data_IF_628308791022
#
_entry.id   IF_628308791022
#
_cell.length_a   1.000
_cell.length_b   1.000
_cell.length_c   1.000
_cell.angle_alpha   90.00
_cell.angle_beta   90.00
_cell.angle_gamma   90.00
#
_symmetry.space_group_name_H-M   'P 1'
#
loop_
_entity.id
_entity.type
_entity.pdbx_description
1 polymer ?
#
# COMPACT_ATOMS: atom_id res chain seq x y z
N UNK A 1 -14.53 9.30 13.16
CA UNK A 1 -15.03 9.36 12.15
C UNK A 1 -16.28 8.99 11.33
N UNK A 2 -16.57 7.47 11.66
CA UNK A 2 -17.78 6.53 10.88
C UNK A 2 -18.86 6.67 11.04
N UNK A 3 -18.99 7.15 12.64
CA UNK A 3 -20.43 7.53 13.27
C UNK A 3 -20.68 8.98 12.68
N UNK A 4 -20.38 9.91 12.64
CA UNK A 4 -19.98 11.30 12.13
C UNK A 4 -20.92 10.91 10.64
N UNK A 5 -20.18 10.17 9.97
CA UNK A 5 -20.50 10.19 8.60
C UNK A 5 -22.19 9.27 8.57
N UNK A 6 -22.56 8.44 9.25
CA UNK A 6 -23.35 7.65 9.56
C UNK A 6 -24.57 8.72 9.84
N UNK A 7 -24.76 10.01 10.63
CA UNK A 7 -25.30 10.50 11.25
C UNK A 7 -25.69 11.60 10.02
N UNK A 8 -24.66 11.89 9.34
CA UNK A 8 -24.98 12.90 8.12
C UNK A 8 -25.52 12.47 7.01
N UNK A 9 -25.59 10.85 6.64
CA UNK A 9 -26.49 10.37 5.59
C UNK A 9 -28.26 9.85 6.61
N UNK A 10 -28.16 10.96 7.42
CA UNK A 10 -29.50 10.39 8.35
C UNK A 10 -29.97 8.81 8.84
N UNK A 11 -28.52 8.16 8.68
CA UNK A 11 -28.89 6.52 8.99
C UNK A 11 -29.12 6.17 10.85
N UNK A 12 -28.86 7.27 11.50
CA UNK A 12 -29.16 7.35 13.23
C UNK A 12 -30.47 9.05 13.17
N UNK A 13 -31.09 8.34 13.91
CA UNK A 13 -32.54 8.48 14.20
C UNK A 13 -32.78 8.53 15.81
N UNK A 14 -33.36 9.48 16.67
CA UNK A 14 -33.43 9.42 17.89
C UNK A 14 -35.34 9.62 18.19
N UNK A 15 -35.78 8.86 18.60
CA UNK A 15 -37.50 8.19 18.80
C UNK A 15 -37.89 8.79 17.32
N UNK A 16 -37.28 8.48 16.37
CA UNK A 16 -37.68 8.41 14.70
C UNK A 16 -37.47 9.19 14.04
N UNK A 17 -36.81 10.40 14.74
CA UNK A 17 -36.32 11.57 14.08
C UNK A 17 -34.85 11.49 13.51
N UNK A 18 -34.62 11.67 12.50
CA UNK A 18 -33.44 12.40 12.56
C UNK A 18 -32.57 13.70 12.96
N UNK A 19 -30.91 12.98 13.45
CA UNK A 19 -30.54 13.82 14.84
C UNK A 19 -29.16 14.59 14.04
N UNK A 20 -28.93 15.29 14.93
CA UNK A 20 -27.50 16.15 14.45
C UNK A 20 -26.07 15.52 15.01
N UNK A 21 -24.94 15.89 14.68
CA UNK A 21 -23.81 14.70 15.23
C UNK A 21 -23.57 15.50 16.55
N UNK A 22 -24.02 16.75 16.94
CA UNK A 22 -23.74 16.88 18.66
C UNK A 22 -25.07 16.98 19.13
N UNK A 23 -26.20 16.47 18.72
CA UNK A 23 -27.79 15.86 19.44
C UNK A 23 -27.19 15.28 21.01
N UNK A 24 -27.62 15.89 21.91
CA UNK A 24 -27.42 15.13 23.39
C UNK A 24 -28.63 14.34 23.76
N UNK A 25 -28.54 13.43 23.99
CA UNK A 25 -29.42 12.23 24.20
C UNK A 25 -29.81 12.28 25.80
N UNK A 26 -31.28 12.35 25.35
CA UNK A 26 -31.31 12.16 27.08
C UNK A 26 -32.02 11.11 27.64
N UNK A 27 -32.45 10.29 28.73
CA UNK A 27 -32.27 9.11 29.12
C UNK A 27 -34.23 9.08 29.21
N UNK A 28 -34.42 7.34 28.22
CA UNK A 28 -35.69 6.98 27.57
C UNK A 28 -35.62 7.05 26.10
N UNK A 29 -34.51 8.00 25.82
CA UNK A 29 -34.70 8.15 23.99
C UNK A 29 -34.69 6.67 23.66
N UNK A 30 -35.02 6.24 22.33
CA UNK A 30 -35.21 5.35 21.64
C UNK A 30 -34.13 6.05 19.82
N UNK A 31 -32.88 5.25 20.05
CA UNK A 31 -32.16 5.44 19.21
C UNK A 31 -32.25 4.05 18.42
N UNK A 32 -32.67 4.69 17.30
CA UNK A 32 -32.36 3.22 16.17
C UNK A 32 -31.24 3.70 15.15
N UNK A 33 -30.42 2.85 14.79
CA UNK A 33 -29.36 2.73 13.19
C UNK A 33 -29.75 1.92 12.31
N UNK A 34 -29.84 2.48 11.24
CA UNK A 34 -30.39 1.38 10.02
C UNK A 34 -28.57 1.81 9.55
N UNK A 35 -28.02 0.55 9.87
CA UNK A 35 -26.64 0.06 9.19
C UNK A 35 -26.63 -0.08 7.96
N UNK A 36 -25.85 0.92 7.07
CA UNK A 36 -25.97 0.71 5.70
C UNK A 36 -25.33 -0.49 5.02
N UNK A 37 -25.91 -1.17 4.14
CA UNK A 37 -24.89 -2.18 3.94
C UNK A 37 -23.35 -1.67 3.46
N UNK A 38 -22.78 -2.95 4.01
CA UNK A 38 -21.12 -2.74 3.71
C UNK A 38 -20.99 -3.20 2.60
N UNK A 39 -20.05 -1.85 2.17
CA UNK A 39 -19.58 -2.30 0.43
C UNK A 39 -19.06 -3.50 0.77
N UNK A 40 -19.86 -4.18 -0.57
CA UNK A 40 -18.69 -6.01 -0.69
C UNK A 40 -17.56 -5.91 0.21
N UNK A 41 -17.34 -6.66 0.76
CA UNK A 41 -15.83 -6.71 1.25
C UNK A 41 -15.13 -7.11 -0.17
N UNK A 42 -13.68 -6.08 -0.54
CA UNK A 42 -13.17 -6.21 -1.44
C UNK A 42 -12.90 -4.72 -2.20
N UNK A 43 -11.79 -4.91 -3.36
CA UNK A 43 -12.09 -3.99 -4.44
C UNK A 43 -13.08 -3.76 -5.25
N UNK A 44 -13.45 -2.78 -5.48
CA UNK A 44 -14.37 -3.18 -6.91
C UNK A 44 -13.69 -3.60 -8.19
N UNK A 45 -14.16 -4.33 -8.74
CA UNK A 45 -13.43 -4.97 -10.10
C UNK A 45 -13.78 -3.57 -11.17
N UNK A 46 -12.45 -3.32 -11.84
CA UNK A 46 -12.43 -2.01 -12.57
C UNK A 46 -11.60 -2.40 -14.33
N UNK A 47 -12.54 -2.04 -14.88
CA UNK A 47 -11.78 -2.59 -16.21
C UNK A 47 -10.57 -1.67 -17.09
N UNK A 48 -9.61 -2.26 -15.94
CA UNK A 48 -8.48 -1.30 -16.45
C UNK A 48 -6.78 -1.82 -16.87
N UNK A 49 -6.89 -1.83 -18.02
CA UNK A 49 -5.42 -2.65 -18.53
C UNK A 49 -4.39 -2.79 -17.65
N UNK A 50 -4.31 -4.40 -17.80
CA UNK A 50 -2.71 -4.78 -17.10
C UNK A 50 -1.56 -5.38 -17.93
N UNK A 51 -0.49 -4.56 -17.60
CA UNK A 51 0.68 -4.99 -18.52
C UNK A 51 1.30 -6.20 -17.71
N UNK A 52 0.52 -7.52 -18.23
CA UNK A 52 1.07 -9.13 -17.14
C UNK A 52 2.28 -9.72 -18.05
N UNK A 53 3.19 -9.87 -17.16
CA UNK A 53 4.57 -10.14 -18.20
C UNK A 53 4.74 -11.79 -17.77
N UNK A 54 3.51 -12.56 -16.85
CA UNK A 54 3.95 -13.72 -16.71
C UNK A 54 3.04 -14.44 -16.07
N UNK A 55 2.53 -15.57 -16.23
CA UNK A 55 0.96 -15.89 -15.79
C UNK A 55 1.08 -17.25 -16.18
N UNK A 56 0.17 -18.33 -14.22
CA UNK A 56 0.69 -19.43 -14.83
C UNK A 56 -0.51 -19.81 -13.63
N UNK A 57 -0.89 -20.96 -12.98
CA UNK A 57 -1.82 -21.63 -12.39
C UNK A 57 -2.22 -20.56 -10.90
N UNK A 58 -0.53 -20.63 -10.61
CA UNK A 58 -0.68 -20.23 -9.39
C UNK A 58 0.11 -18.91 -8.76
N UNK A 59 0.68 -17.97 -9.89
CA UNK A 59 1.06 -16.79 -9.83
C UNK A 59 0.47 -15.25 -10.89
N UNK A 60 0.77 -13.96 -10.70
CA UNK A 60 0.99 -13.19 -12.19
C UNK A 60 1.58 -12.50 -11.41
N UNK A 61 2.65 -11.74 -12.60
CA UNK A 61 3.77 -10.97 -12.54
C UNK A 61 3.06 -9.86 -13.66
N UNK A 62 2.74 -8.82 -12.89
CA UNK A 62 2.03 -7.26 -13.50
C UNK A 62 3.35 -6.09 -13.37
N UNK A 63 3.76 -5.59 -14.66
CA UNK A 63 4.43 -4.62 -14.36
C UNK A 63 3.55 -3.31 -14.62
N UNK A 64 3.16 -2.93 -12.76
CA UNK A 64 2.56 -1.60 -12.19
C UNK A 64 2.98 -0.72 -12.81
N UNK A 65 2.17 0.33 -13.59
CA UNK A 65 2.46 1.96 -14.25
C UNK A 65 2.82 2.74 -12.64
N UNK A 66 3.43 3.89 -13.37
CA UNK A 66 3.84 4.78 -12.21
C UNK A 66 2.40 5.67 -12.07
N UNK A 67 1.98 5.97 -11.03
CA UNK A 67 0.34 6.67 -10.58
C UNK A 67 -0.75 5.61 -10.45
N UNK A 68 -0.41 4.44 -10.38
CA UNK A 68 -1.47 3.31 -9.86
C UNK A 68 -1.22 3.03 -8.62
N UNK A 69 -2.42 3.06 -7.71
CA UNK A 69 -2.10 2.70 -5.99
C UNK A 69 -2.29 1.61 -6.17
N UNK A 70 -1.73 0.43 -5.54
CA UNK A 70 -1.66 -1.06 -5.26
C UNK A 70 -3.17 -1.29 -5.00
N UNK A 71 -3.56 -0.64 -3.89
CA UNK A 71 -5.01 -1.21 -2.97
C UNK A 71 -5.44 -0.09 -2.67
N UNK A 72 -7.09 -0.06 -2.52
CA UNK A 72 -7.79 1.16 -1.82
C UNK A 72 -7.26 1.50 -0.73
N UNK A 73 -7.27 3.08 -0.59
CA UNK A 73 -6.50 3.74 0.82
C UNK A 73 -7.12 4.58 0.49
N UNK A 74 -6.87 5.29 1.77
CA UNK A 74 -7.60 6.99 2.17
C UNK A 74 -7.26 7.49 1.01
N UNK A 75 -8.28 8.44 0.36
CA UNK A 75 -8.36 9.60 -0.84
C UNK A 75 -8.20 8.32 -2.56
N UNK A 76 -8.31 6.97 -2.19
CA UNK A 76 -7.84 6.31 -3.31
C UNK A 76 -8.84 5.01 -3.48
N UNK A 77 -10.09 5.03 -3.75
CA UNK A 77 -10.93 3.69 -3.20
C UNK A 77 -11.24 3.29 -4.61
N UNK A 78 -11.07 3.40 -5.44
CA UNK A 78 -10.56 3.24 -6.91
C UNK A 78 -9.66 3.22 -7.92
N UNK A 79 -9.29 3.03 -9.33
CA UNK A 79 -8.11 2.96 -10.09
C UNK A 79 -7.20 2.26 -9.42
N UNK A 80 -7.29 1.09 -8.59
CA UNK A 80 -6.18 0.36 -7.84
C UNK A 80 -5.98 -0.50 -8.95
N UNK A 81 -4.55 -1.36 -8.41
CA UNK A 81 -4.25 -2.43 -9.03
C UNK A 81 -4.98 -3.74 -8.67
N UNK A 82 -5.58 -3.99 -7.60
CA UNK A 82 -6.62 -4.72 -7.08
C UNK A 82 -7.51 -4.46 -7.38
N UNK A 83 -8.21 -3.67 -7.92
CA UNK A 83 -9.42 -3.01 -8.70
C UNK A 83 -9.25 -3.85 -10.34
N UNK A 84 -8.24 -3.55 -10.99
CA UNK A 84 -7.95 -4.45 -12.20
C UNK A 84 -7.76 -5.94 -12.20
N UNK A 85 -6.92 -6.47 -10.87
CA UNK A 85 -6.94 -7.62 -11.00
C UNK A 85 -8.50 -8.13 -10.48
N UNK A 86 -8.79 -7.95 -9.76
CA UNK A 86 -10.40 -8.40 -9.25
C UNK A 86 -11.40 -8.30 -11.00
N UNK A 87 -11.05 -7.44 -11.52
CA UNK A 87 -11.48 -7.25 -12.97
C UNK A 87 -11.25 -8.72 -13.87
N UNK A 88 -9.69 -8.69 -13.98
CA UNK A 88 -9.11 -9.91 -14.83
C UNK A 88 -9.11 -11.00 -14.37
N UNK A 89 -9.11 -11.54 -13.41
CA UNK A 89 -8.59 -12.88 -12.67
C UNK A 89 -9.98 -13.75 -11.68
N UNK A 90 -10.98 -14.33 -12.29
CA UNK A 90 -11.91 -14.73 -11.05
C UNK A 90 -11.15 -15.29 -10.13
N UNK A 91 -9.73 -16.18 -10.13
CA UNK A 91 -9.45 -16.47 -8.66
C UNK A 91 -8.41 -15.86 -8.50
N UNK A 92 -8.61 -15.53 -7.34
CA UNK A 92 -7.01 -14.71 -6.31
C UNK A 92 -6.95 -14.68 -5.25
N UNK A 93 -5.86 -15.25 -4.77
CA UNK A 93 -5.92 -15.73 -2.92
C UNK A 93 -6.66 -14.77 -1.89
N UNK A 94 -6.91 -15.18 -1.06
CA UNK A 94 -8.08 -13.75 -0.12
C UNK A 94 -7.22 -13.52 1.10
N UNK A 95 -5.97 -14.53 1.54
CA UNK A 95 -5.19 -14.72 2.67
C UNK A 95 -4.98 -13.43 2.85
N UNK A 96 -4.45 -12.43 2.24
CA UNK A 96 -4.16 -11.35 2.57
C UNK A 96 -5.59 -10.35 2.87
N UNK A 97 -6.65 -10.88 2.96
CA UNK A 97 -8.03 -10.17 3.53
C UNK A 97 -8.69 -9.49 1.70
N UNK A 98 -10.25 -9.62 2.04
CA UNK A 98 -10.92 -9.21 0.98
C UNK A 98 -10.15 -7.81 0.00
N UNK A 99 -9.60 -6.61 0.64
CA UNK A 99 -9.35 -5.74 -0.14
C UNK A 99 -7.53 -5.83 -0.23
N UNK A 100 -7.29 -7.13 -0.78
CA UNK A 100 -6.27 -7.09 -0.94
C UNK A 100 -5.79 -8.22 -1.91
N UNK A 101 -7.20 -9.21 -2.49
CA UNK A 101 -6.51 -10.13 -2.99
C UNK A 101 -5.30 -10.28 -3.89
N UNK A 102 -5.00 -11.62 -3.64
CA UNK A 102 -3.52 -11.93 -3.91
C UNK A 102 -2.33 -11.23 -3.72
N UNK A 103 -2.24 -9.92 -2.88
CA UNK A 103 -1.34 -9.20 -2.91
C UNK A 103 -0.40 -9.19 -2.00
N UNK A 104 0.60 -9.90 -2.03
CA UNK A 104 1.99 -10.11 -0.73
C UNK A 104 2.66 -8.84 -0.77
N UNK A 105 3.19 -8.20 -1.36
CA UNK A 105 3.70 -6.86 -1.35
C UNK A 105 3.41 -5.83 -2.19
N UNK A 106 3.97 -4.64 -1.91
CA UNK A 106 3.17 -3.46 -2.76
C UNK A 106 4.99 -2.36 -3.16
N UNK A 107 4.32 -1.58 -4.17
CA UNK A 107 5.05 -0.30 -4.60
C UNK A 107 4.53 0.72 -4.08
N UNK A 108 5.05 2.20 -4.45
CA UNK A 108 4.58 3.11 -4.15
C UNK A 108 3.62 3.45 -5.68
N UNK A 109 2.84 4.44 -4.92
CA UNK A 109 1.83 4.88 -6.30
C UNK A 109 3.17 5.38 -7.20
N UNK A 110 3.64 5.98 -7.27
CA UNK A 110 4.11 6.80 -8.44
C UNK A 110 5.41 5.74 -9.62
N UNK A 111 5.86 4.72 -8.03
CA UNK A 111 6.85 3.66 -8.06
C UNK A 111 6.52 2.84 -9.30
N UNK A 112 7.14 2.52 -10.83
CA UNK A 112 6.28 1.53 -11.53
C UNK A 112 7.15 0.37 -11.57
N UNK A 113 6.68 -0.96 -12.35
CA UNK A 113 7.94 -1.85 -11.90
C UNK A 113 7.14 -3.30 -11.44
N UNK A 114 7.66 -4.77 -11.65
CA UNK A 114 7.38 -5.95 -10.86
C UNK A 114 6.83 -5.94 -9.74
N UNK A 115 5.34 -6.54 -9.82
CA UNK A 115 4.60 -6.81 -9.01
C UNK A 115 4.30 -8.48 -8.63
N UNK A 116 4.55 -9.13 -8.21
CA UNK A 116 3.86 -10.22 -7.97
C UNK A 116 2.91 -10.64 -7.32
N UNK A 117 1.42 -11.57 -7.58
CA UNK A 117 0.31 -11.38 -7.09
C UNK A 117 0.01 -13.04 -6.96
N UNK A 118 -0.21 -13.47 -6.23
CA UNK A 118 -0.89 -14.92 -5.54
C UNK A 118 -2.32 -15.32 -6.43
N UNK A 119 -2.54 -16.25 -7.35
CA UNK A 119 -3.67 -16.98 -7.52
C UNK A 119 -4.50 -17.64 -6.83
N UNK A 120 -3.61 -18.35 -5.72
CA UNK A 120 -3.98 -19.16 -4.68
C UNK A 120 -3.12 -19.08 -3.39
N UNK A 121 -3.94 -19.81 -2.36
CA UNK A 121 -3.82 -19.26 -1.20
C UNK A 121 -2.18 -19.58 -0.65
N UNK A 122 -2.21 -21.36 -1.17
CA UNK A 122 -0.77 -21.92 -0.98
C UNK A 122 0.43 -20.89 -1.70
N UNK A 123 0.29 -20.48 -2.82
CA UNK A 123 1.11 -19.53 -3.21
C UNK A 123 1.42 -18.31 -2.56
N UNK A 124 0.41 -17.89 -1.87
CA UNK A 124 0.21 -16.36 -1.32
C UNK A 124 1.44 -16.95 0.12
N UNK A 125 0.94 -17.85 0.67
CA UNK A 125 1.83 -18.37 1.64
C UNK A 125 3.49 -18.50 1.86
N UNK A 126 3.75 -18.86 0.90
CA UNK A 126 4.93 -19.32 0.24
C UNK A 126 5.81 -17.56 0.00
N UNK A 127 5.22 -16.84 -0.72
CA UNK A 127 5.23 -15.86 -1.27
C UNK A 127 5.57 -15.04 -0.27
N UNK A 128 4.53 -14.98 0.76
CA UNK A 128 4.48 -14.02 2.02
C UNK A 128 6.21 -14.00 2.92
N UNK A 129 5.98 -15.87 3.17
CA UNK A 129 7.27 -16.42 3.77
C UNK A 129 8.56 -15.78 3.15
N UNK A 130 8.80 -15.93 1.84
CA UNK A 130 9.60 -15.62 1.26
C UNK A 130 9.99 -14.06 1.51
N UNK A 131 9.44 -12.73 1.34
CA UNK A 131 9.61 -11.70 1.53
C UNK A 131 9.67 -11.41 3.31
N UNK A 132 8.60 -11.91 3.94
CA UNK A 132 9.47 -11.70 5.45
C UNK A 132 10.95 -12.67 5.71
N UNK A 133 11.43 -13.62 5.28
CA UNK A 133 12.25 -13.99 5.29
C UNK A 133 13.58 -13.02 4.55
N UNK A 134 13.23 -12.82 3.82
CA UNK A 134 14.06 -11.82 2.66
C UNK A 134 15.13 -12.20 1.94
N UNK A 135 13.88 -13.06 1.49
CA UNK A 135 14.99 -14.45 0.51
C UNK A 135 14.87 -13.71 -0.65
N UNK A 136 13.66 -12.99 -0.89
CA UNK A 136 13.52 -12.49 -2.06
C UNK A 136 14.32 -11.01 -2.72
N UNK A 137 15.01 -11.03 -3.56
CA UNK A 137 15.93 -10.31 -4.40
C UNK A 137 15.46 -9.57 -5.14
N UNK A 138 15.57 -7.90 -4.55
CA UNK A 138 14.91 -6.81 -5.12
C UNK A 138 15.87 -5.65 -5.76
N UNK A 139 15.33 -5.14 -7.09
CA UNK A 139 16.26 -4.18 -7.71
C UNK A 139 15.29 -2.95 -8.13
N UNK A 140 15.66 -2.31 -7.89
CA UNK A 140 15.50 -0.98 -8.16
C UNK A 140 16.45 0.27 -8.83
N UNK A 141 15.55 0.97 -10.42
CA UNK A 141 16.02 1.49 -10.60
C UNK A 141 15.77 3.29 -10.04
N UNK A 142 16.75 4.17 -9.78
CA UNK A 142 16.36 5.87 -9.48
C UNK A 142 17.43 6.61 -9.99
N UNK A 143 16.72 8.07 -10.34
CA UNK A 143 17.33 8.92 -10.08
C UNK A 143 17.57 9.87 -8.89
N UNK A 144 18.49 10.11 -8.67
CA UNK A 144 18.40 11.38 -7.72
C UNK A 144 19.25 12.92 -8.03
N UNK A 145 18.36 13.68 -6.93
CA UNK A 145 18.77 15.30 -6.94
C UNK A 145 19.87 14.96 -6.78
N UNK A 146 21.33 15.37 -7.38
CA UNK A 146 22.77 15.50 -6.41
C UNK A 146 23.22 14.13 -6.97
N UNK A 147 24.75 14.19 -6.95
CA UNK A 147 25.63 12.70 -7.28
C UNK A 147 26.04 12.33 -5.70
N UNK A 148 25.13 10.97 -5.17
CA UNK A 148 26.09 9.92 -4.40
C UNK A 148 27.88 10.72 -4.28
N UNK A 149 28.50 10.96 -2.93
CA UNK A 149 29.66 11.09 -3.18
C UNK A 149 30.74 9.56 -3.07
N UNK A 150 30.24 8.46 -3.03
CA UNK A 150 30.57 7.02 -3.19
C UNK A 150 29.96 6.56 -4.42
N UNK A 151 30.58 5.58 -5.13
CA UNK A 151 30.29 4.43 -5.92
C UNK A 151 29.24 3.76 -5.59
N UNK A 152 29.36 3.69 -4.33
CA UNK A 152 28.78 2.19 -3.90
C UNK A 152 28.66 2.48 -2.25
N UNK A 153 27.66 2.36 -1.65
CA UNK A 153 27.01 2.51 -0.30
C UNK A 153 26.20 1.64 0.10
N UNK A 154 26.18 1.88 1.44
CA UNK A 154 25.21 1.00 1.92
C UNK A 154 24.89 1.66 3.41
N UNK A 155 22.98 1.96 3.26
CA UNK A 155 22.35 3.00 4.44
C UNK A 155 21.75 2.08 5.10
N UNK A 156 22.12 2.43 6.60
CA UNK A 156 21.54 1.80 7.46
C UNK A 156 20.83 2.42 8.59
N UNK A 157 20.19 3.00 7.97
CA UNK A 157 19.24 4.05 8.95
C UNK A 157 17.88 3.57 9.47
N UNK A 158 17.43 3.37 10.54
CA UNK A 158 16.14 2.92 10.87
C UNK A 158 14.71 4.06 10.07
N UNK A 159 14.06 3.54 9.93
CA UNK A 159 13.06 4.62 9.33
C UNK A 159 11.45 4.27 9.89
N UNK A 160 10.83 5.57 10.62
CA UNK A 160 9.75 5.74 11.79
C UNK A 160 8.91 6.91 10.79
N UNK A 161 7.34 7.02 11.57
CA UNK A 161 6.74 8.67 11.22
C UNK A 161 7.60 9.95 11.23
N UNK A 162 7.22 10.73 10.26
CA UNK A 162 7.90 11.89 10.29
C UNK A 162 7.58 12.64 11.54
N UNK A 163 8.43 12.99 12.21
CA UNK A 163 7.90 14.04 13.97
C UNK A 163 6.70 15.09 13.66
N UNK A 164 6.26 15.84 12.91
CA UNK A 164 5.71 17.02 13.06
C UNK A 164 4.74 16.42 11.22
N UNK A 165 4.73 15.69 10.43
CA UNK A 165 3.66 15.34 8.74
C UNK A 165 3.46 13.80 9.17
N UNK A 166 2.66 13.31 9.57
CA UNK A 166 1.92 12.05 9.81
C UNK A 166 1.96 11.15 8.62
N UNK A 167 1.71 11.70 7.62
CA UNK A 167 1.66 10.81 5.90
C UNK A 167 2.94 10.73 5.76
N UNK A 168 4.28 11.18 6.06
CA UNK A 168 5.33 10.85 5.84
C UNK A 168 6.60 10.18 6.83
N UNK A 169 7.05 9.14 6.08
CA UNK A 169 8.03 8.51 6.70
C UNK A 169 9.43 8.99 6.77
N UNK A 170 10.31 8.86 8.01
CA UNK A 170 11.79 9.69 7.99
C UNK A 170 12.97 9.09 8.75
N UNK A 171 14.27 9.40 8.24
CA UNK A 171 15.43 8.74 9.53
C UNK A 171 15.09 8.68 10.68
N UNK A 172 14.56 8.35 11.96
CA UNK A 172 14.63 8.19 13.19
C UNK A 172 14.56 7.00 14.04
N UNK A 173 16.00 7.19 14.84
CA UNK A 173 16.33 5.82 15.89
C UNK A 173 15.54 5.96 17.11
N UNK A 174 14.82 6.81 17.78
CA UNK A 174 14.44 6.82 18.66
C UNK A 174 12.63 6.48 19.29
N UNK A 175 11.93 6.43 18.19
CA UNK A 175 10.58 6.40 18.01
C UNK A 175 9.84 5.11 18.23
N UNK A 176 8.87 5.15 18.82
CA UNK A 176 8.43 3.77 18.44
C UNK A 176 8.18 2.89 17.79
N UNK A 177 7.86 3.83 16.27
CA UNK A 177 7.63 3.88 15.37
C UNK A 177 8.34 2.82 14.05
N UNK A 178 9.39 3.54 14.80
CA UNK A 178 10.83 3.44 13.99
C UNK A 178 11.39 1.62 13.63
N UNK A 179 11.91 1.36 12.84
CA UNK A 179 11.93 0.13 11.79
C UNK A 179 13.59 -0.03 11.22
N UNK A 180 14.30 -0.71 11.56
CA UNK A 180 15.30 -1.60 11.16
C UNK A 180 15.30 -1.29 9.49
N UNK A 181 15.83 -0.66 9.07
CA UNK A 181 15.82 -0.52 7.67
C UNK A 181 17.42 -0.49 6.64
N UNK A 182 17.49 -1.35 5.77
CA UNK A 182 18.78 -1.43 5.05
C UNK A 182 18.81 -1.10 3.61
N UNK A 183 19.44 -0.44 2.96
CA UNK A 183 19.82 -0.02 1.09
C UNK A 183 21.02 -0.02 1.18
N UNK A 184 21.40 -1.11 0.03
CA UNK A 184 22.70 -0.91 -0.68
C UNK A 184 21.63 0.02 -1.57
N UNK A 185 23.05 0.23 -2.39
CA UNK A 185 23.10 1.28 -3.78
C UNK A 185 24.75 1.37 -4.89
N UNK A 186 24.42 1.82 -5.71
CA UNK A 186 25.52 1.60 -6.22
C UNK A 186 25.36 2.44 -7.96
N UNK A 187 26.27 3.88 -7.98
CA UNK A 187 25.95 4.67 -9.06
C UNK A 187 25.88 4.42 -10.12
N UNK A 188 25.07 3.84 -11.14
CA UNK A 188 25.50 3.59 -12.24
C UNK A 188 25.90 4.96 -13.49
N UNK A 189 25.22 5.67 -13.22
CA UNK A 189 25.97 6.79 -14.45
C UNK A 189 25.85 8.25 -13.75
N UNK A 190 27.04 9.33 -13.75
CA UNK A 190 26.78 10.58 -12.94
C UNK A 190 26.64 11.77 -14.05
N UNK A 191 25.02 12.92 -13.70
CA UNK A 191 25.34 13.35 -14.91
C UNK A 191 25.67 15.16 -14.37
N UNK A 192 25.25 16.01 -14.64
CA UNK A 192 25.43 17.23 -14.60
C UNK A 192 24.23 17.25 -13.31
N UNK A 193 23.99 17.65 -11.96
CA UNK A 193 23.43 18.04 -10.55
C UNK A 193 22.28 16.27 -10.55
N UNK A 194 22.71 15.61 -11.15
CA UNK A 194 22.04 14.10 -10.99
C UNK A 194 22.90 12.99 -11.29
N UNK A 195 22.14 11.59 -10.70
CA UNK A 195 22.41 10.55 -10.73
C UNK A 195 21.36 9.54 -10.88
N UNK A 196 22.15 8.36 -12.05
CA UNK A 196 21.38 7.35 -11.99
C UNK A 196 21.95 6.55 -11.46
N UNK A 197 21.20 5.54 -10.01
CA UNK A 197 21.64 4.74 -9.51
C UNK A 197 21.10 3.33 -9.01
N UNK A 198 21.67 2.03 -8.80
CA UNK A 198 20.76 0.84 -9.14
C UNK A 198 20.93 1.11 -7.08
N UNK A 199 19.69 0.50 -6.97
CA UNK A 199 19.22 0.30 -5.68
C UNK A 199 18.58 -1.67 -5.16
N UNK A 200 19.43 -1.74 -4.07
CA UNK A 200 18.97 -3.15 -3.40
C UNK A 200 18.79 -2.93 -2.18
N UNK A 201 17.25 -2.74 -2.08
CA UNK A 201 17.00 -2.68 -0.60
C UNK A 201 16.53 -3.98 0.33
N UNK A 202 17.34 -4.24 1.63
CA UNK A 202 17.12 -5.65 1.71
C UNK A 202 16.22 -5.52 2.64
N UNK A 203 15.18 -4.51 3.49
CA UNK A 203 14.19 -4.46 3.77
C UNK A 203 13.34 -3.80 2.86
N UNK A 204 12.15 -3.28 3.45
CA UNK A 204 10.97 -3.12 2.86
C UNK A 204 9.96 -2.45 3.62
N UNK A 205 10.66 -1.20 4.10
CA UNK A 205 9.74 -0.12 5.17
C UNK A 205 9.21 0.55 4.38
N UNK A 206 8.29 1.33 4.38
CA UNK A 206 7.27 2.56 3.65
C UNK A 206 8.15 3.65 3.15
N UNK A 207 8.19 3.88 2.19
CA UNK A 207 9.32 4.84 1.11
C UNK A 207 10.29 4.76 1.25
N UNK A 208 11.19 3.43 1.84
CA UNK A 208 12.57 3.05 1.88
C UNK A 208 13.12 4.18 1.18
N UNK A 209 13.42 3.72 0.07
CA UNK A 209 14.27 4.28 -0.77
C UNK A 209 14.30 5.47 -0.98
N UNK A 210 13.15 5.96 -1.03
CA UNK A 210 12.96 7.85 -0.96
C UNK A 210 13.41 8.26 -0.01
N UNK A 211 13.58 7.40 1.29
CA UNK A 211 13.85 8.31 2.38
C UNK A 211 14.95 8.51 2.79
N UNK A 212 15.69 6.91 1.97
CA UNK A 212 17.19 6.74 2.31
C UNK A 212 17.99 7.50 1.53
#
# INVERSE_FOLDING_TARGET
VQLRKVIGLGAVQVDGEGCKVAYRLKMGQKVSIVVPPMPAAGPNPENIPLDILYEDDHIIAVNKPPGMVVHPARGHWSGTLTSALAFHFQQLSTVGGAHRPGVVHRLDRDTSGVMVVAKTDHCHYRLAEQFADRTTEKEYFAITVGSPDRDQDRIEQPIGMHPTHRVRMAIRADHSTSRDAMTFYEVVERFDGFAAVRVLPKTGRTHQIRVH
#
